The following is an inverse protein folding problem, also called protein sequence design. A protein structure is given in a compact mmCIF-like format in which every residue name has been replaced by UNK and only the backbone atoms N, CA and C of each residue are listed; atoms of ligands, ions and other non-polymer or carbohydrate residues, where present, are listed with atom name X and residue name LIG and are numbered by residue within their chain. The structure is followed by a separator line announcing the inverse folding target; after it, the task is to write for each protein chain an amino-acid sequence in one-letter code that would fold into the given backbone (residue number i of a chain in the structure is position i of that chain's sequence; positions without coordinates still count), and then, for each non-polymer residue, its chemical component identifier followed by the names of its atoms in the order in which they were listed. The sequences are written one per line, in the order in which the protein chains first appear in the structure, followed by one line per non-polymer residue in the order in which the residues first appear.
data_IF_752896122107
#
_entry.id   IF_752896122107
#
_cell.length_a   1.000
_cell.length_b   1.000
_cell.length_c   1.000
_cell.angle_alpha   90.00
_cell.angle_beta   90.00
_cell.angle_gamma   90.00
#
_symmetry.space_group_name_H-M   'P 1'
#
loop_
_entity.id
_entity.type
_entity.pdbx_description
1 polymer ?
#
# COMPACT_ATOMS: atom_id res chain seq x y z
N UNK A 1 10.53 -3.25 19.90
CA UNK A 1 10.39 -2.43 18.92
C UNK A 1 8.97 -1.77 19.34
N UNK A 2 8.10 -1.24 18.86
CA UNK A 2 6.74 -0.66 18.61
C UNK A 2 6.27 -1.41 17.20
N UNK A 3 5.56 -2.31 17.00
CA UNK A 3 5.33 -2.18 15.79
C UNK A 3 3.94 -2.14 15.56
N UNK A 4 3.34 -1.18 14.31
CA UNK A 4 2.27 -0.76 13.99
C UNK A 4 2.00 -1.00 12.62
N UNK A 5 0.23 -1.45 12.56
CA UNK A 5 -0.15 -2.24 11.07
C UNK A 5 -1.16 -1.63 10.62
N UNK A 6 -2.28 -1.50 9.70
CA UNK A 6 -3.56 -1.05 9.53
C UNK A 6 -4.12 -2.53 9.90
N UNK A 7 -5.83 -2.92 10.20
CA UNK A 7 -6.75 -3.50 10.31
C UNK A 7 -6.23 -4.66 9.39
N UNK A 8 -5.79 -4.84 8.27
CA UNK A 8 -6.06 -5.85 7.22
C UNK A 8 -4.24 -5.88 7.17
N UNK A 9 -4.36 -7.56 6.98
CA UNK A 9 -3.46 -8.17 6.49
C UNK A 9 -3.39 -8.51 5.27
N UNK A 10 -2.29 -8.13 4.05
CA UNK A 10 -3.09 -8.43 2.55
C UNK A 10 -1.67 -9.11 2.30
N UNK A 11 -1.82 -9.23 0.90
CA UNK A 11 -0.14 -9.82 0.23
C UNK A 11 -0.14 -8.66 -0.43
N UNK A 12 1.64 -8.62 -0.57
CA UNK A 12 1.77 -7.28 -1.06
C UNK A 12 1.88 -6.67 -2.67
N UNK A 13 1.65 -8.55 -3.75
CA UNK A 13 0.95 -8.47 -5.20
C UNK A 13 -0.58 -8.03 -5.01
N UNK A 14 -1.46 -8.58 -4.42
CA UNK A 14 -2.83 -8.10 -4.06
C UNK A 14 -2.56 -6.45 -3.47
N UNK A 15 -1.53 -5.52 -2.70
CA UNK A 15 -1.80 -4.29 -2.64
C UNK A 15 -1.60 -3.68 -3.40
N UNK A 16 -0.21 -3.92 -4.46
CA UNK A 16 0.19 -3.35 -5.90
C UNK A 16 -0.96 -3.12 -6.33
N UNK A 17 -1.35 -4.68 -6.65
CA UNK A 17 -2.68 -4.60 -7.73
C UNK A 17 -3.95 -3.75 -8.02
N UNK A 18 -4.64 -3.62 -6.60
CA UNK A 18 -5.13 -2.72 -6.41
C UNK A 18 -5.18 -1.10 -6.27
N UNK A 19 -3.75 -0.95 -5.59
CA UNK A 19 -3.31 0.63 -6.12
C UNK A 19 -2.89 0.90 -7.43
N UNK A 20 -2.25 0.34 -8.59
CA UNK A 20 -2.42 0.38 -9.78
C UNK A 20 -4.02 0.17 -10.56
N UNK A 21 -4.84 -0.22 -10.04
CA UNK A 21 -6.12 -0.28 -10.78
C UNK A 21 -6.48 1.32 -10.07
N UNK A 22 -6.61 1.70 -8.45
CA UNK A 22 -7.30 2.83 -8.22
C UNK A 22 -6.50 4.08 -8.85
N UNK A 23 -5.08 4.17 -9.59
CA UNK A 23 -4.70 4.92 -10.15
C UNK A 23 -4.76 4.82 -11.66
N UNK A 24 -5.84 3.83 -11.90
CA UNK A 24 -6.07 3.67 -13.63
C UNK A 24 -4.06 3.31 -14.04
N UNK A 25 -3.35 2.75 -13.47
CA UNK A 25 -2.18 2.92 -14.21
C UNK A 25 -2.59 1.27 -15.05
N UNK A 26 -1.99 1.12 -16.40
CA UNK A 26 -2.04 -0.16 -17.08
C UNK A 26 -1.08 -1.01 -16.80
N UNK A 27 -0.42 -0.85 -15.48
CA UNK A 27 1.04 -1.97 -15.74
C UNK A 27 0.29 -3.27 -15.02
N UNK A 28 0.76 -4.57 -14.78
CA UNK A 28 0.51 -5.85 -14.68
C UNK A 28 1.36 -5.76 -13.59
N UNK A 29 1.01 -7.08 -12.81
CA UNK A 29 1.75 -7.25 -11.00
C UNK A 29 1.80 -8.68 -11.62
N UNK A 30 2.95 -9.16 -11.62
CA UNK A 30 3.31 -10.15 -11.86
C UNK A 30 3.93 -10.83 -10.32
N UNK A 31 3.72 -11.85 -9.83
CA UNK A 31 4.55 -12.32 -8.26
C UNK A 31 5.13 -13.00 -8.90
N UNK A 32 6.14 -12.83 -8.00
CA UNK A 32 7.40 -14.27 -7.76
C UNK A 32 7.40 -14.51 -6.66
N UNK A 33 7.79 -15.34 -6.00
CA UNK A 33 8.20 -15.63 -4.69
C UNK A 33 9.84 -15.48 -4.12
N UNK A 34 10.70 -15.90 -5.09
CA UNK A 34 11.96 -15.14 -5.12
C UNK A 34 12.21 -14.20 -5.30
N UNK A 35 11.21 -12.80 -5.79
CA UNK A 35 11.15 -12.08 -5.97
C UNK A 35 11.97 -11.08 -4.49
N UNK A 36 12.82 -10.20 -4.96
CA UNK A 36 14.25 -9.83 -3.46
C UNK A 36 13.43 -8.66 -3.25
N UNK A 37 13.00 -8.37 -2.06
CA UNK A 37 12.97 -7.00 -1.23
C UNK A 37 14.03 -6.54 -0.99
N UNK A 38 14.27 -4.97 -1.80
CA UNK A 38 15.35 -4.57 -1.16
C UNK A 38 17.03 -4.84 -1.68
N UNK A 39 17.04 -6.27 -3.11
CA UNK A 39 18.15 -6.88 -2.74
C UNK A 39 18.28 -8.43 -1.98
N UNK A 40 17.06 -8.64 -0.94
CA UNK A 40 17.28 -9.37 -0.02
C UNK A 40 15.74 -10.53 -0.36
N UNK A 41 16.18 -11.74 -0.44
CA UNK A 41 14.92 -12.63 -0.29
C UNK A 41 14.33 -12.65 0.91
N UNK A 42 13.16 -12.30 0.94
CA UNK A 42 12.50 -12.18 2.78
C UNK A 42 11.07 -13.34 2.42
N UNK A 43 10.91 -13.69 3.84
CA UNK A 43 9.84 -15.16 4.01
C UNK A 43 8.30 -14.37 3.61
N UNK A 44 7.80 -15.17 3.35
CA UNK A 44 6.06 -14.76 3.42
C UNK A 44 5.67 -13.35 4.86
N UNK A 45 6.29 -13.54 5.80
CA UNK A 45 5.75 -12.67 7.13
C UNK A 45 6.45 -12.18 7.50
N UNK A 46 7.41 -10.91 6.54
CA UNK A 46 8.94 -10.75 7.03
C UNK A 46 8.34 -9.09 7.61
N UNK A 47 7.58 -8.66 6.32
CA UNK A 47 6.60 -7.47 6.27
C UNK A 47 5.00 -7.22 7.26
N UNK A 48 4.97 -8.26 7.85
CA UNK A 48 3.86 -8.05 8.37
C UNK A 48 4.01 -8.03 9.91
N UNK A 49 3.30 -6.80 10.30
CA UNK A 49 4.12 -7.09 11.73
C UNK A 49 3.23 -8.40 12.83
N UNK A 50 3.76 -8.49 13.72
CA UNK A 50 3.32 -9.68 14.95
C UNK A 50 2.06 -9.17 15.70
N UNK A 51 1.67 -10.05 15.96
CA UNK A 51 0.24 -10.63 16.73
C UNK A 51 0.05 -9.63 17.76
N UNK A 52 0.76 -8.79 18.34
CA UNK A 52 0.94 -7.56 19.32
C UNK A 52 0.81 -6.40 18.85
N UNK A 53 1.10 -6.37 17.48
CA UNK A 53 1.39 -4.79 16.95
C UNK A 53 -0.23 -3.88 17.43
N UNK A 54 -0.17 -2.60 17.12
CA UNK A 54 -0.64 -1.44 17.13
C UNK A 54 -1.56 -1.73 16.02
N UNK A 55 -2.84 -1.73 15.70
CA UNK A 55 -3.60 -1.91 14.58
C UNK A 55 -4.21 -0.26 14.43
N UNK A 56 -4.04 0.59 13.03
CA UNK A 56 -4.72 1.29 12.80
C UNK A 56 -6.09 1.24 12.47
N UNK A 57 -6.89 2.27 12.35
CA UNK A 57 -8.62 2.06 11.70
C UNK A 57 -8.72 1.98 10.45
N UNK A 58 -7.90 3.03 9.60
CA UNK A 58 -7.45 3.11 8.27
C UNK A 58 -7.71 1.44 7.12
N UNK A 59 -8.87 1.09 6.57
CA UNK A 59 -8.66 0.46 5.92
C UNK A 59 -7.73 0.48 4.35
N UNK A 60 -7.59 -0.03 3.58
CA UNK A 60 -6.42 0.11 2.90
C UNK A 60 -6.82 1.22 1.21
N UNK A 61 -8.63 0.26 1.31
CA UNK A 61 -9.68 1.05 0.17
C UNK A 61 -10.17 2.51 0.60
N UNK A 62 -10.02 2.22 1.82
CA UNK A 62 -10.62 3.90 2.40
C UNK A 62 -9.34 4.92 2.48
N UNK A 63 -8.21 4.12 2.57
CA UNK A 63 -7.27 5.42 2.10
C UNK A 63 -6.94 5.52 0.99
N UNK A 64 -7.26 4.54 -0.44
CA UNK A 64 -7.01 4.81 -1.78
C UNK A 64 -8.28 5.66 -2.29
N UNK A 65 -9.24 5.55 -1.85
CA UNK A 65 -10.68 7.00 -1.78
C UNK A 65 -10.24 8.00 -1.91
N UNK A 66 -9.38 8.75 -0.59
CA UNK A 66 -8.75 9.52 -0.38
C UNK A 66 -7.43 10.14 -1.03
N UNK A 67 -6.56 8.88 -1.61
CA UNK A 67 -5.11 9.11 -2.17
C UNK A 67 -5.42 9.72 -3.97
N UNK A 68 -6.36 8.94 -4.34
CA UNK A 68 -6.66 8.94 -5.48
C UNK A 68 -7.58 10.36 -6.14
N UNK A 69 -8.22 10.75 -5.05
CA UNK A 69 -8.78 12.48 -5.24
C UNK A 69 -7.54 13.17 -5.89
N UNK A 70 -8.10 14.04 -7.38
CA UNK A 70 -7.37 15.03 -7.77
C UNK A 70 -7.20 16.19 -6.22
N UNK A 71 -6.31 16.83 -6.02
CA UNK A 71 -6.03 17.55 -5.46
C UNK A 71 -6.41 18.62 -6.14
N UNK A 72 -7.65 19.23 -5.76
CA UNK A 72 -8.23 20.56 -6.55
C UNK A 72 -6.87 22.05 -5.84
N UNK A 73 -7.17 22.22 -7.71
CA UNK A 73 -5.81 23.59 -7.40
C UNK A 73 -6.67 24.38 -6.53
N UNK A 74 -6.26 24.93 -5.60
CA UNK A 74 -6.76 26.08 -4.82
C UNK A 74 -5.94 27.15 -5.51
N UNK A 75 -6.61 27.88 -6.26
CA UNK A 75 -6.55 29.10 -6.78
C UNK A 75 -5.04 29.75 -6.57
N UNK A 76 -4.24 29.43 -7.00
CA UNK A 76 -3.06 30.62 -7.39
C UNK A 76 -3.35 31.56 -8.80
N UNK A 77 -4.30 32.83 -8.51
CA UNK A 77 -4.57 33.55 -9.71
C UNK A 77 -3.22 34.46 -9.77
N UNK A 78 -2.02 34.26 -10.59
CA UNK A 78 -0.94 34.97 -11.17
C UNK A 78 -1.20 36.11 -10.87
N UNK A 79 -0.35 36.97 -10.59
CA UNK A 79 -0.72 38.51 -10.19
C UNK A 79 1.06 38.43 -10.96
#
# INVERSE_FOLDING_TARGET
TIEIGGPEKLRLDELARRALAAFRDPLEVISDPHARYYGIQVSERSLVPDNDARLGGTRFEDWLTLATKPVANAGLRRA
#
